data_IF_808106260139
#
_entry.id   IF_808106260139
#
_cell.length_a   1.000
_cell.length_b   1.000
_cell.length_c   1.000
_cell.angle_alpha   90.00
_cell.angle_beta   90.00
_cell.angle_gamma   90.00
#
_symmetry.space_group_name_H-M   'P 1'
#
loop_
_entity.id
_entity.type
_entity.pdbx_description
1 polymer ?
#
# COMPACT_ATOMS: atom_id res chain seq x y z
N UNK A 1 -0.99 -15.93 11.03
CA UNK A 1 0.00 -15.33 10.27
C UNK A 1 1.18 -14.58 10.99
N UNK A 2 2.17 -15.49 10.53
CA UNK A 2 3.29 -14.56 11.56
C UNK A 2 3.65 -12.77 11.12
N UNK A 3 4.60 -12.04 11.91
CA UNK A 3 5.09 -10.76 11.76
C UNK A 3 6.03 -11.02 10.02
N UNK A 4 6.15 -11.83 9.85
CA UNK A 4 7.56 -11.86 8.79
C UNK A 4 6.72 -12.07 7.23
N UNK A 5 5.20 -12.64 7.48
CA UNK A 5 4.28 -12.45 6.61
C UNK A 5 4.01 -11.35 5.63
N UNK A 6 4.42 -9.94 6.08
CA UNK A 6 4.14 -8.94 6.47
C UNK A 6 5.70 -8.23 5.74
N UNK A 7 5.32 -7.98 4.16
CA UNK A 7 6.51 -7.25 3.26
C UNK A 7 6.62 -6.67 2.24
N UNK A 8 7.29 -5.58 2.05
CA UNK A 8 6.97 -4.34 1.10
C UNK A 8 8.12 -4.96 -0.19
N UNK A 9 7.21 -4.79 -1.22
CA UNK A 9 8.15 -5.41 -2.77
C UNK A 9 8.49 -3.67 -3.24
N UNK A 10 9.38 -3.65 -4.37
CA UNK A 10 9.58 -2.85 -4.88
C UNK A 10 8.67 -2.94 -6.52
N UNK A 11 8.48 -1.36 -6.68
CA UNK A 11 7.49 -1.67 -8.32
C UNK A 11 8.19 -1.78 -9.26
N UNK A 12 8.00 -2.25 -10.34
CA UNK A 12 8.39 -2.17 -11.79
C UNK A 12 8.39 -0.89 -12.62
N UNK A 13 8.54 -0.83 -13.50
CA UNK A 13 8.81 0.59 -14.10
C UNK A 13 6.81 0.82 -14.10
N UNK A 14 6.78 -0.49 -15.13
CA UNK A 14 5.28 0.20 -15.11
C UNK A 14 4.10 -0.23 -14.28
N UNK A 15 4.78 0.03 -12.96
CA UNK A 15 3.78 0.25 -11.78
C UNK A 15 3.46 -1.21 -10.95
N UNK A 16 3.59 -2.59 -11.60
CA UNK A 16 3.05 -3.32 -11.04
C UNK A 16 3.85 -4.10 -9.76
N UNK A 17 3.72 -4.61 -9.15
CA UNK A 17 4.58 -5.63 -7.87
C UNK A 17 5.88 -6.44 -8.96
N UNK A 18 6.64 -6.19 -8.43
CA UNK A 18 8.03 -6.83 -8.49
C UNK A 18 7.97 -8.24 -7.57
N UNK A 19 8.61 -8.91 -7.44
CA UNK A 19 9.13 -9.95 -6.67
C UNK A 19 10.14 -10.29 -5.77
N UNK A 20 10.80 -8.81 -6.01
CA UNK A 20 12.18 -8.08 -5.22
C UNK A 20 11.37 -7.34 -3.95
N UNK A 21 11.72 -8.07 -2.72
CA UNK A 21 11.40 -7.96 -1.98
C UNK A 21 12.81 -6.65 -0.79
N UNK A 22 11.87 -6.07 -0.32
CA UNK A 22 12.72 -4.37 0.39
C UNK A 22 13.09 -4.58 1.74
N UNK A 23 13.88 -4.82 1.81
CA UNK A 23 14.48 -5.68 3.05
C UNK A 23 14.73 -4.07 4.01
N UNK A 24 13.99 -3.94 5.75
CA UNK A 24 14.18 -2.96 6.20
C UNK A 24 15.65 -2.82 6.78
N UNK A 25 15.65 -1.30 7.22
CA UNK A 25 17.03 -0.81 7.20
C UNK A 25 18.12 -0.86 6.25
N UNK A 26 17.84 -1.29 5.35
CA UNK A 26 18.60 -1.40 3.66
C UNK A 26 18.91 -0.04 3.61
N UNK A 27 20.23 0.38 3.48
CA UNK A 27 20.28 1.77 2.34
C UNK A 27 20.07 1.78 1.46
N UNK A 28 19.21 2.82 0.73
CA UNK A 28 18.62 3.38 -0.37
C UNK A 28 17.95 2.11 -1.11
N UNK A 29 17.19 1.19 -0.68
CA UNK A 29 16.33 0.35 -1.27
C UNK A 29 15.27 1.38 -1.29
N UNK A 30 14.20 2.17 -0.81
CA UNK A 30 13.56 3.08 -1.45
C UNK A 30 13.49 4.23 -2.17
N UNK A 31 14.43 5.17 -1.24
CA UNK A 31 14.90 6.39 -2.12
C UNK A 31 16.88 6.15 -1.87
N UNK A 32 17.11 6.37 -2.92
CA UNK A 32 17.92 6.33 -3.26
C UNK A 32 19.12 7.80 -2.64
N UNK A 33 20.00 7.80 -2.62
CA UNK A 33 21.12 8.75 -1.82
C UNK A 33 20.86 10.03 -2.66
N UNK A 34 20.65 10.71 -1.46
CA UNK A 34 20.60 12.40 -2.60
C UNK A 34 22.12 13.03 -2.06
N UNK A 35 22.22 13.73 -3.50
CA UNK A 35 23.82 14.18 -3.57
C UNK A 35 23.81 15.67 -3.07
N UNK A 36 24.99 16.42 -2.42
CA UNK A 36 25.11 17.31 -1.50
C UNK A 36 24.71 18.62 -2.35
N UNK A 37 25.12 18.11 -4.04
CA UNK A 37 24.49 19.20 -4.66
C UNK A 37 22.40 19.67 -4.82
N UNK A 38 22.34 17.91 -5.09
CA UNK A 38 20.90 17.87 -5.17
C UNK A 38 20.59 18.76 -3.60
N UNK A 39 20.47 18.54 -2.26
CA UNK A 39 20.30 19.08 -1.50
C UNK A 39 20.55 20.34 -1.24
N UNK A 40 21.27 20.99 -1.61
CA UNK A 40 21.73 22.69 -2.45
C UNK A 40 20.62 22.93 -3.18
N UNK A 41 20.18 22.60 -3.87
CA UNK A 41 19.37 23.07 -5.13
C UNK A 41 18.08 22.39 -4.50
N UNK A 42 17.54 22.02 -3.90
CA UNK A 42 16.73 21.01 -3.35
C UNK A 42 15.71 20.12 -4.35
N UNK A 43 15.45 18.91 -4.41
CA UNK A 43 15.09 18.05 -4.81
C UNK A 43 13.81 17.51 -4.15
N UNK A 44 12.80 17.07 -4.63
CA UNK A 44 11.87 16.29 -4.30
C UNK A 44 11.90 14.93 -5.28
N UNK A 45 11.91 13.47 -4.97
CA UNK A 45 11.88 12.00 -5.02
C UNK A 45 10.44 11.41 -4.79
N UNK A 46 9.80 11.06 -5.54
CA UNK A 46 8.75 10.20 -5.95
C UNK A 46 8.99 8.41 -6.14
N UNK A 47 8.93 7.80 -5.49
CA UNK A 47 8.76 6.53 -5.82
C UNK A 47 7.48 5.48 -5.17
N UNK A 48 7.23 4.28 -5.71
CA UNK A 48 6.56 3.50 -5.60
C UNK A 48 6.69 2.13 -4.82
N UNK A 49 6.07 1.08 -3.78
CA UNK A 49 6.43 0.16 -3.24
C UNK A 49 4.83 -0.26 -2.95
N UNK A 50 4.84 -2.02 -2.59
CA UNK A 50 3.58 -2.42 -3.13
C UNK A 50 4.16 -2.77 -1.78
N UNK A 51 2.85 -3.14 -0.44
CA UNK A 51 2.82 -3.34 0.56
C UNK A 51 2.01 -4.71 1.31
N UNK A 52 1.86 -5.56 1.60
CA UNK A 52 1.27 -6.85 2.01
C UNK A 52 1.86 -8.37 2.34
N UNK A 53 1.49 -9.65 1.63
CA UNK A 53 1.80 -10.43 2.02
C UNK A 53 2.64 -11.18 1.38
N UNK A 54 3.34 -12.65 2.22
CA UNK A 54 4.41 -13.48 1.31
C UNK A 54 3.31 -14.62 2.36
N UNK A 55 2.34 -14.97 2.68
CA UNK A 55 1.65 -15.61 3.49
C UNK A 55 1.90 -17.06 2.28
N UNK A 56 2.12 -18.27 3.17
CA UNK A 56 2.09 -19.62 2.55
C UNK A 56 0.87 -20.14 2.74
N UNK A 57 -0.22 -19.65 3.88
CA UNK A 57 -1.59 -20.30 4.36
C UNK A 57 -2.81 -19.61 3.83
N UNK A 58 -2.41 -18.95 2.70
CA UNK A 58 -3.21 -18.22 2.33
C UNK A 58 -4.52 -17.00 2.70
N UNK A 59 -4.31 -16.96 4.41
CA UNK A 59 -5.00 -16.01 5.00
C UNK A 59 -4.53 -14.04 4.64
N UNK A 60 -5.51 -13.32 4.49
CA UNK A 60 -6.01 -11.99 4.37
C UNK A 60 -5.14 -11.39 5.31
N UNK A 61 -4.72 -10.50 5.03
CA UNK A 61 -4.61 -9.19 6.10
C UNK A 61 -5.86 -8.55 6.62
N UNK A 62 -6.52 -8.49 7.73
CA UNK A 62 -7.44 -7.64 8.15
C UNK A 62 -7.12 -6.34 8.62
N UNK A 63 -8.33 -5.67 8.38
CA UNK A 63 -8.23 -4.57 8.61
C UNK A 63 -6.50 -3.55 8.84
N UNK A 64 -6.45 -3.48 7.56
CA UNK A 64 -5.06 -3.23 7.35
C UNK A 64 -4.69 -2.07 7.49
N UNK A 65 -3.68 -1.28 8.12
CA UNK A 65 -3.31 -0.32 8.40
C UNK A 65 -1.66 0.43 7.95
N UNK A 66 -1.58 1.64 7.61
CA UNK A 66 0.02 2.08 7.31
C UNK A 66 0.18 3.53 7.42
N UNK A 67 1.13 3.87 7.92
CA UNK A 67 1.64 4.84 8.16
C UNK A 67 3.17 4.96 8.89
N UNK A 68 3.36 6.76 8.66
CA UNK A 68 4.81 7.23 8.45
C UNK A 68 4.79 7.07 10.54
N UNK A 69 6.05 6.30 10.59
CA UNK A 69 6.16 5.76 12.02
C UNK A 69 6.27 8.29 12.78
N UNK A 70 7.45 8.36 12.37
CA UNK A 70 8.02 9.63 12.82
C UNK A 70 8.39 10.67 11.89
N UNK A 71 8.49 11.64 12.14
CA UNK A 71 9.19 12.79 11.30
C UNK A 71 10.27 12.30 10.79
N UNK A 72 11.33 12.62 9.59
CA UNK A 72 12.18 12.53 9.41
C UNK A 72 13.83 13.01 10.80
N UNK A 73 14.51 12.28 10.37
CA UNK A 73 15.70 13.40 11.16
C UNK A 73 16.27 14.77 10.76
N UNK A 74 16.57 14.79 9.36
CA UNK A 74 16.46 16.09 9.23
C UNK A 74 15.57 17.45 9.63
N UNK A 75 16.29 18.58 9.59
CA UNK A 75 14.93 19.77 10.13
C UNK A 75 14.19 20.43 9.29
N UNK A 76 15.07 19.89 7.96
CA UNK A 76 14.15 20.41 6.80
C UNK A 76 13.38 20.17 5.50
N UNK A 77 13.57 18.37 5.93
CA UNK A 77 13.23 17.82 5.04
C UNK A 77 11.68 16.82 5.74
N UNK A 78 10.79 16.14 4.91
CA UNK A 78 10.10 15.57 5.33
C UNK A 78 9.17 14.42 4.18
N UNK A 79 8.86 13.40 4.23
CA UNK A 79 8.28 12.51 3.33
C UNK A 79 6.51 12.56 3.85
N UNK A 80 5.68 12.15 2.68
CA UNK A 80 4.45 12.57 2.56
C UNK A 80 4.45 10.75 1.78
N UNK A 81 2.87 10.33 1.74
CA UNK A 81 2.74 9.01 1.38
C UNK A 81 1.01 9.01 0.83
N UNK A 82 1.10 7.96 -0.18
CA UNK A 82 -0.85 8.15 -0.40
C UNK A 82 -0.61 6.54 -1.04
N UNK A 83 -1.89 6.01 -1.06
CA UNK A 83 -2.58 5.06 -1.83
C UNK A 83 -2.19 5.18 -3.47
N UNK A 84 -1.20 4.90 -4.09
CA UNK A 84 -0.95 4.65 -5.46
C UNK A 84 -2.30 4.34 -6.24
N UNK A 85 -2.06 3.89 -7.56
CA UNK A 85 -3.24 3.20 -8.20
C UNK A 85 -1.83 1.84 -8.65
N UNK A 86 -2.87 0.42 -8.90
CA UNK A 86 -1.95 -0.92 -9.22
C UNK A 86 -1.10 -0.54 -10.46
N UNK A 87 -1.42 0.02 -11.22
CA UNK A 87 -0.71 0.37 -12.52
C UNK A 87 0.24 1.39 -13.13
N UNK A 88 -0.20 2.22 -11.82
CA UNK A 88 0.82 3.76 -11.98
C UNK A 88 2.22 3.10 -11.94
N UNK A 89 2.68 4.00 -13.38
CA UNK A 89 4.39 3.94 -13.62
C UNK A 89 5.26 4.37 -12.61
N UNK A 90 6.16 3.46 -12.15
CA UNK A 90 6.96 3.79 -11.02
C UNK A 90 7.65 4.82 -11.70
N UNK A 91 7.60 6.17 -11.92
CA UNK A 91 8.82 7.05 -12.34
C UNK A 91 7.89 8.39 -11.69
N UNK A 92 9.34 9.31 -11.32
CA UNK A 92 9.37 10.61 -10.46
C UNK A 92 8.51 11.64 -10.86
N UNK A 93 8.14 11.72 -12.35
CA UNK A 93 7.56 12.41 -12.99
C UNK A 93 5.53 12.09 -13.14
N UNK A 94 5.43 10.62 -13.19
CA UNK A 94 4.20 10.60 -13.59
C UNK A 94 3.51 10.25 -11.59
N UNK A 95 4.38 9.46 -11.05
CA UNK A 95 3.98 9.63 -9.44
C UNK A 95 3.45 10.95 -8.65
N UNK A 96 4.52 11.96 -8.84
CA UNK A 96 4.08 13.40 -8.79
C UNK A 96 2.75 13.71 -9.43
N UNK A 97 2.37 13.81 -10.41
CA UNK A 97 1.17 14.28 -11.17
C UNK A 97 0.09 13.03 -10.42
N UNK A 98 -0.14 11.57 -9.85
CA UNK A 98 -0.64 11.42 -9.01
C UNK A 98 -1.11 12.08 -8.08
N UNK A 99 -0.42 12.28 -6.88
CA UNK A 99 0.12 12.38 -6.24
C UNK A 99 -1.43 14.01 -5.62
N UNK A 100 -1.23 15.02 -6.89
CA UNK A 100 -1.68 16.19 -6.91
C UNK A 100 -3.49 15.66 -6.49
N UNK A 101 -4.21 14.47 -6.80
CA UNK A 101 -5.29 14.14 -6.73
C UNK A 101 -5.46 13.61 -5.79
N UNK A 102 -4.58 12.74 -4.75
CA UNK A 102 -4.29 12.16 -3.52
C UNK A 102 -4.51 12.79 -2.13
N UNK A 103 -4.70 12.19 -1.34
CA UNK A 103 -4.93 12.43 0.06
C UNK A 103 -3.75 11.78 0.72
N UNK A 104 -3.39 12.75 1.45
CA UNK A 104 -1.48 12.75 1.53
C UNK A 104 -1.38 11.95 3.18
N UNK A 105 -0.85 11.46 3.66
CA UNK A 105 -0.32 11.21 4.93
C UNK A 105 0.87 11.09 5.43
N UNK A 106 0.97 11.60 6.81
CA UNK A 106 2.46 11.87 7.40
C UNK A 106 2.33 11.79 8.78
N UNK A 107 3.56 12.66 9.28
CA UNK A 107 3.77 12.69 10.89
C UNK A 107 4.15 13.91 11.09
N UNK A 108 3.64 14.53 12.09
CA UNK A 108 4.19 15.56 13.12
C UNK A 108 4.56 15.14 14.75
N UNK A 109 5.50 16.24 15.14
CA UNK A 109 5.55 15.85 16.38
C UNK A 109 4.76 16.78 17.51
N UNK A 110 4.54 16.03 18.52
CA UNK A 110 4.00 16.65 19.39
C UNK A 110 4.82 18.28 20.03
N UNK A 111 3.94 18.95 20.08
CA UNK A 111 3.41 20.54 20.59
C UNK A 111 4.18 20.38 21.92
N UNK A 112 3.18 20.05 22.28
CA UNK A 112 2.75 20.49 23.64
C UNK A 112 2.15 19.18 24.48
N UNK A 113 2.57 19.21 25.95
CA UNK A 113 1.79 17.73 26.18
C UNK A 113 0.44 17.52 26.82
N UNK A 114 0.01 16.54 26.18
CA UNK A 114 -1.28 15.74 26.40
C UNK A 114 -1.36 15.07 27.88
N UNK A 115 -2.95 15.36 28.33
CA UNK A 115 -3.45 15.39 29.49
C UNK A 115 -4.54 14.28 29.40
N UNK A 116 -4.58 13.35 30.10
CA UNK A 116 -5.34 12.30 30.01
C UNK A 116 -7.16 13.25 30.24
N UNK A 117 -7.63 12.71 29.04
CA UNK A 117 -9.09 13.71 28.99
C UNK A 117 -9.42 14.54 28.05
N UNK A 118 -7.89 14.67 27.61
CA UNK A 118 -7.78 16.29 26.53
C UNK A 118 -8.85 15.75 25.23
N UNK A 119 -8.82 16.57 24.38
CA UNK A 119 -9.80 16.02 23.37
C UNK A 119 -9.34 17.16 22.30
N UNK A 120 -8.34 17.97 22.60
CA UNK A 120 -7.42 19.15 21.49
C UNK A 120 -6.42 19.16 22.24
N UNK A 121 -5.21 19.17 21.24
CA UNK A 121 -3.44 19.08 21.01
C UNK A 121 -2.80 19.80 20.12
N UNK A 122 -1.67 19.98 20.01
CA UNK A 122 -0.87 20.75 18.89
C UNK A 122 0.30 19.73 18.70
N UNK A 123 0.30 19.63 17.43
CA UNK A 123 1.12 19.37 16.95
C UNK A 123 2.12 19.81 15.82
N UNK A 124 3.22 20.03 15.62
CA UNK A 124 4.77 20.92 15.07
C UNK A 124 4.82 19.88 13.81
N UNK A 125 4.52 20.64 12.90
CA UNK A 125 5.24 19.93 11.32
C UNK A 125 6.23 20.62 10.66
N UNK A 126 7.16 20.14 9.70
CA UNK A 126 8.47 20.36 9.43
C UNK A 126 8.08 21.03 8.17
N UNK A 127 7.47 21.89 8.06
CA UNK A 127 7.05 22.20 6.57
C UNK A 127 5.52 22.74 6.36
N UNK A 128 5.60 24.25 5.92
CA UNK A 128 4.61 25.01 5.31
C UNK A 128 3.30 24.15 4.73
N UNK A 129 4.09 23.35 3.66
CA UNK A 129 3.56 22.58 2.72
C UNK A 129 2.43 21.13 2.95
N UNK A 130 2.90 20.97 4.74
CA UNK A 130 1.93 19.78 5.46
C UNK A 130 1.04 20.47 6.54
N UNK A 131 0.87 22.10 6.37
CA UNK A 131 -0.23 22.45 7.28
C UNK A 131 -1.10 22.24 6.56
N UNK A 132 -2.81 22.18 7.42
CA UNK A 132 -3.79 22.08 6.75
C UNK A 132 -4.10 23.03 5.52
N UNK A 133 -4.79 22.31 4.54
CA UNK A 133 -5.27 22.97 2.98
C UNK A 133 -3.79 23.60 2.43
N UNK A 134 -2.62 23.16 2.56
CA UNK A 134 -1.55 22.95 2.16
C UNK A 134 -1.59 22.23 1.27
N UNK A 135 -0.11 21.79 0.19
CA UNK A 135 -0.08 21.21 -0.97
C UNK A 135 0.02 19.91 -0.79
N UNK A 136 0.56 19.63 0.60
CA UNK A 136 0.69 18.17 1.01
C UNK A 136 0.02 17.88 2.54
N UNK A 137 -0.91 18.43 2.34
CA UNK A 137 -2.04 18.64 4.01
C UNK A 137 -1.98 16.91 3.81
N UNK A 138 -1.36 17.04 5.33
CA UNK A 138 -1.41 15.12 6.17
C UNK A 138 -2.75 14.96 6.92
N UNK A 139 -3.09 16.63 7.60
CA UNK A 139 -3.92 16.42 8.65
C UNK A 139 -5.61 16.72 8.43
N UNK A 140 -6.54 15.90 7.67
CA UNK A 140 -7.85 16.44 7.59
C UNK A 140 -8.96 16.18 8.47
N UNK A 141 -10.26 16.48 8.51
CA UNK A 141 -11.64 16.19 8.81
C UNK A 141 -11.63 14.77 8.61
N UNK A 142 -11.94 14.02 9.66
CA UNK A 142 -11.90 12.28 9.22
C UNK A 142 -10.56 11.42 9.07
N UNK A 143 -9.69 12.07 9.44
CA UNK A 143 -8.23 11.22 9.00
C UNK A 143 -8.32 10.28 10.30
N UNK A 144 -8.11 8.81 10.19
CA UNK A 144 -7.73 7.92 10.84
C UNK A 144 -5.97 8.74 11.44
N UNK A 145 -5.83 8.61 12.53
CA UNK A 145 -4.31 8.95 13.00
C UNK A 145 -4.29 7.97 14.55
N UNK A 146 -3.04 7.70 14.14
CA UNK A 146 -2.48 7.57 15.80
C UNK A 146 -1.51 8.32 16.07
N UNK A 147 -1.56 8.12 17.43
CA UNK A 147 -0.34 8.91 18.62
C UNK A 147 0.35 8.13 19.60
N UNK A 148 1.63 7.89 19.03
CA UNK A 148 2.38 6.91 19.96
C UNK A 148 3.80 7.51 20.58
N UNK A 149 4.32 7.10 21.75
CA UNK A 149 5.29 7.25 22.60
C UNK A 149 6.23 6.42 22.90
N UNK A 150 5.94 5.09 22.18
CA UNK A 150 7.07 4.04 21.75
C UNK A 150 8.39 4.91 21.43
N UNK A 151 9.56 4.28 22.00
CA UNK A 151 11.35 4.33 21.76
C UNK A 151 11.41 4.06 20.27
N UNK A 152 10.92 3.15 19.86
CA UNK A 152 10.48 2.64 18.34
C UNK A 152 9.40 2.62 17.80
N UNK A 153 9.05 1.73 16.12
CA UNK A 153 8.38 1.57 15.55
C UNK A 153 7.61 -0.07 16.09
N UNK A 154 8.89 -1.00 16.96
CA UNK A 154 8.49 -2.15 16.91
C UNK A 154 8.62 -1.79 18.90
N UNK A 155 8.84 -1.04 19.16
CA UNK A 155 8.86 -0.87 20.56
C UNK A 155 8.07 -1.58 21.65
N UNK A 156 7.99 -1.72 22.62
CA UNK A 156 6.50 -1.73 23.55
C UNK A 156 6.08 -1.27 24.79
N UNK A 157 7.66 -0.10 24.29
CA UNK A 157 7.52 0.93 25.86
C UNK A 157 6.57 1.99 25.49
N UNK A 158 6.25 3.00 26.64
CA UNK A 158 5.36 4.27 26.30
C UNK A 158 4.01 3.65 25.86
N UNK A 159 3.10 4.78 25.49
CA UNK A 159 1.58 4.33 25.29
C UNK A 159 1.54 4.80 23.29
N UNK A 160 0.13 3.84 23.43
CA UNK A 160 -0.80 4.59 21.65
C UNK A 160 -1.60 4.46 21.91
N UNK A 161 -2.61 4.92 21.09
CA UNK A 161 -3.45 5.67 20.87
C UNK A 161 -4.32 5.70 19.89
N UNK A 162 -5.35 4.91 18.88
CA UNK A 162 -5.66 5.79 17.45
C UNK A 162 -7.22 6.35 17.92
N UNK A 163 -7.37 7.27 16.77
CA UNK A 163 -8.70 8.00 16.96
C UNK A 163 -8.78 8.55 15.58
N UNK A 164 -9.51 9.51 15.65
CA UNK A 164 -9.89 10.09 14.05
C UNK A 164 -10.19 11.42 14.38
N UNK A 165 -10.07 12.39 13.61
CA UNK A 165 -9.71 13.66 13.76
C UNK A 165 -11.22 14.28 13.51
N UNK A 166 -11.66 15.03 14.45
CA UNK A 166 -13.11 15.64 14.33
C UNK A 166 -13.01 16.99 14.38
N UNK A 167 -13.37 17.67 12.88
CA UNK A 167 -13.65 18.85 12.24
C UNK A 167 -12.58 19.50 11.77
N UNK A 168 -12.20 20.16 10.71
CA UNK A 168 -11.13 21.33 10.28
C UNK A 168 -10.28 21.26 11.15
N UNK A 169 -8.73 20.61 10.78
CA UNK A 169 -8.33 21.29 12.05
C UNK A 169 -7.19 22.66 11.61
N UNK A 170 -6.57 23.54 12.65
CA UNK A 170 -6.42 25.04 12.43
C UNK A 170 -5.28 24.97 12.76
N UNK A 171 -3.75 26.15 12.08
CA UNK A 171 -2.84 25.89 13.03
C UNK A 171 -2.33 27.80 12.96
N UNK A 172 -1.44 27.71 13.28
CA UNK A 172 -0.54 29.10 13.66
C UNK A 172 1.45 28.70 13.74
N UNK A 173 1.29 29.47 12.58
CA UNK A 173 2.85 29.11 11.79
C UNK A 173 3.05 27.51 11.61
N UNK A 174 3.79 26.61 12.27
CA UNK A 174 4.08 25.24 11.79
C UNK A 174 3.18 24.49 13.05
N UNK A 175 2.35 25.39 14.06
CA UNK A 175 1.71 24.11 14.65
C UNK A 175 0.12 24.01 14.39
N UNK A 176 0.26 22.60 14.52
CA UNK A 176 -1.60 22.42 13.90
C UNK A 176 -2.26 21.74 15.16
N UNK A 177 -3.24 22.85 15.54
CA UNK A 177 -3.78 22.02 16.61
C UNK A 177 -5.13 21.15 15.96
N UNK A 178 -4.96 20.03 16.59
CA UNK A 178 -6.37 18.98 16.52
C UNK A 178 -6.77 18.62 17.26
N UNK A 179 -8.74 18.17 16.70
CA UNK A 179 -9.19 17.91 17.64
C UNK A 179 -9.58 16.59 17.33
N UNK A 180 -10.20 15.56 18.31
CA UNK A 180 -10.58 14.52 18.23
C UNK A 180 -11.35 13.92 18.43
N UNK A 181 -12.04 12.85 17.74
CA UNK A 181 -13.27 12.08 17.86
C UNK A 181 -12.97 11.32 19.60
N UNK A 182 -13.46 11.86 21.30
CA UNK A 182 -13.45 11.70 22.09
C UNK A 182 -12.62 11.97 22.47
N UNK A 183 -11.86 11.80 23.75
CA UNK A 183 -10.93 11.94 24.69
C UNK A 183 -9.83 11.07 24.74
N UNK A 184 -8.39 11.45 25.17
CA UNK A 184 -7.25 10.51 25.07
C UNK A 184 -7.43 9.74 26.20
N UNK A 185 -7.39 8.74 26.42
CA UNK A 185 -6.91 8.02 27.72
C UNK A 185 -5.61 7.85 28.58
N UNK A 186 -5.01 8.45 27.98
CA UNK A 186 -2.86 8.06 28.23
C UNK A 186 -2.54 9.89 28.32
N UNK A 187 -1.65 10.03 28.81
CA UNK A 187 -0.86 11.57 28.87
C UNK A 187 0.22 10.96 27.75
N UNK A 188 0.62 11.91 27.52
CA UNK A 188 2.04 12.43 25.97
C UNK A 188 2.35 13.29 26.78
N UNK A 189 4.26 13.26 26.35
CA UNK A 189 4.79 14.42 26.78
C UNK A 189 6.08 14.71 25.77
N UNK A 190 6.21 15.67 25.26
CA UNK A 190 6.97 16.34 24.45
C UNK A 190 8.13 15.70 24.27
N UNK A 191 8.79 15.50 25.92
CA UNK A 191 9.46 15.22 26.42
C UNK A 191 10.39 13.04 25.96
N UNK A 192 8.93 12.68 26.09
CA UNK A 192 9.26 11.13 25.54
C UNK A 192 9.41 11.05 24.25
N UNK A 193 9.11 12.17 23.05
CA UNK A 193 8.85 11.81 21.44
C UNK A 193 7.87 11.42 21.16
N UNK A 194 6.71 12.22 22.27
CA UNK A 194 5.46 11.27 21.21
C UNK A 194 5.01 12.44 19.51
N UNK A 195 4.42 11.54 19.27
CA UNK A 195 4.51 11.60 17.29
C UNK A 195 2.97 11.31 17.34
N UNK A 196 2.63 11.92 16.24
CA UNK A 196 1.53 11.44 15.47
C UNK A 196 1.60 11.41 14.48
N UNK A 197 0.61 10.22 13.69
CA UNK A 197 0.74 9.91 11.96
C UNK A 197 -0.77 9.64 11.38
N UNK A 198 -0.50 10.38 10.72
CA UNK A 198 -2.05 10.25 9.94
C UNK A 198 -1.67 9.29 8.76
N UNK A 199 -3.02 8.25 8.98
CA UNK A 199 -2.87 6.61 8.45
C UNK A 199 -3.48 6.58 7.44
N UNK A 200 -3.14 5.76 6.66
CA UNK A 200 -3.54 5.14 5.50
C UNK A 200 -4.72 4.08 6.09
N UNK A 201 -5.84 3.65 5.64
CA UNK A 201 -6.69 2.20 6.21
C UNK A 201 -7.61 2.32 5.02
N UNK A 202 -7.02 0.93 4.24
CA UNK A 202 -6.88 0.36 2.86
C UNK A 202 -8.85 0.01 3.36
N UNK A 203 -9.65 0.57 2.48
CA UNK A 203 -11.57 0.12 2.60
C UNK A 203 -11.68 -1.18 2.34
N UNK A 204 -10.30 -2.39 2.28
CA UNK A 204 -10.47 -3.70 1.98
C UNK A 204 -9.40 -4.81 2.96
N UNK A 205 -9.89 -5.80 3.08
CA UNK A 205 -8.62 -6.77 3.72
C UNK A 205 -7.40 -6.92 2.79
N UNK A 206 -6.22 -7.04 2.96
CA UNK A 206 -5.48 -7.59 1.80
C UNK A 206 -5.33 -9.05 1.63
N UNK A 207 -6.15 -9.04 0.70
CA UNK A 207 -5.97 -10.36 -0.48
C UNK A 207 -6.11 -10.43 -1.84
N UNK A 208 -5.53 -11.24 -2.31
CA UNK A 208 -5.52 -11.21 -3.94
C UNK A 208 -7.07 -11.29 -4.14
N UNK A 209 -7.52 -10.81 -5.49
CA UNK A 209 -9.00 -10.49 -5.81
C UNK A 209 -8.67 -10.90 -7.49
N UNK A 210 -10.15 -10.98 -7.81
CA UNK A 210 -10.00 -11.37 -9.51
C UNK A 210 -11.24 -10.19 -9.63
N UNK A 211 -11.43 -9.80 -10.90
CA UNK A 211 -12.93 -8.93 -11.70
C UNK A 211 -13.84 -10.71 -11.83
N UNK A 212 -14.80 -9.96 -12.09
CA UNK A 212 -15.77 -11.43 -12.68
C UNK A 212 -15.31 -11.81 -13.68
N UNK A 213 -15.25 -12.82 -14.07
CA UNK A 213 -14.76 -13.56 -15.28
C UNK A 213 -16.04 -13.24 -16.54
N UNK A 214 -15.43 -12.79 -17.63
CA UNK A 214 -16.68 -12.59 -18.98
C UNK A 214 -16.30 -13.13 -19.99
N UNK A 215 -17.32 -13.75 -19.95
CA UNK A 215 -17.34 -14.89 -21.17
C UNK A 215 -17.64 -13.87 -22.64
N UNK A 216 -16.93 -14.08 -24.09
CA UNK A 216 -17.10 -13.81 -25.29
C UNK A 216 -17.51 -15.25 -26.05
N UNK A 217 -18.80 -15.32 -26.17
CA UNK A 217 -18.47 -16.69 -27.12
C UNK A 217 -20.23 -16.53 -28.08
N UNK A 218 -19.86 -17.26 -28.90
CA UNK A 218 -21.09 -17.69 -29.66
C UNK A 218 -21.94 -18.76 -30.41
N UNK A 219 -21.75 -19.24 -28.82
CA UNK A 219 -22.63 -20.43 -28.02
C UNK A 219 -23.67 -19.77 -26.74
N UNK A 220 -23.57 -20.95 -26.00
CA UNK A 220 -24.10 -21.07 -24.74
C UNK A 220 -23.01 -20.70 -23.70
N UNK A 221 -21.85 -20.59 -23.65
CA UNK A 221 -20.28 -20.84 -23.14
C UNK A 221 -20.57 -19.95 -21.37
N UNK A 222 -20.31 -20.50 -20.12
CA UNK A 222 -20.76 -19.82 -19.60
C UNK A 222 -19.67 -20.28 -18.30
N UNK A 223 -19.97 -20.05 -16.93
CA UNK A 223 -18.83 -20.00 -16.17
C UNK A 223 -19.46 -20.15 -14.65
N UNK A 224 -19.60 -20.97 -13.65
CA UNK A 224 -20.19 -21.05 -12.24
C UNK A 224 -18.62 -20.60 -11.13
N UNK A 225 -18.36 -19.65 -11.48
CA UNK A 225 -17.24 -18.72 -10.48
C UNK A 225 -17.92 -18.59 -8.96
N UNK A 226 -19.12 -19.21 -8.75
CA UNK A 226 -19.58 -19.05 -7.61
C UNK A 226 -19.28 -20.23 -6.12
N UNK A 227 -20.15 -21.62 -7.42
CA UNK A 227 -19.77 -22.52 -6.73
C UNK A 227 -18.16 -23.44 -6.89
N UNK A 228 -17.59 -22.88 -8.16
CA UNK A 228 -16.17 -23.17 -7.84
C UNK A 228 -15.12 -22.25 -8.20
N UNK A 229 -15.12 -21.38 -7.50
CA UNK A 229 -14.68 -20.10 -8.03
C UNK A 229 -12.80 -20.79 -8.44
N UNK A 230 -12.69 -19.27 -9.48
CA UNK A 230 -11.33 -19.66 -9.61
C UNK A 230 -10.40 -18.99 -8.07
N UNK A 231 -9.52 -20.17 -7.75
CA UNK A 231 -8.63 -19.78 -6.73
C UNK A 231 -7.37 -19.29 -6.82
N UNK A 232 -6.85 -18.36 -5.82
CA UNK A 232 -5.55 -17.13 -5.91
C UNK A 232 -4.71 -17.13 -4.66
N UNK A 233 -3.15 -17.09 -5.07
CA UNK A 233 -2.20 -17.14 -3.88
C UNK A 233 -1.73 -15.86 -3.34
N UNK A 234 -2.02 -15.66 -2.12
CA UNK A 234 -1.29 -14.44 -2.18
C UNK A 234 0.41 -13.95 -2.28
N UNK A 235 0.91 -15.10 -2.35
CA UNK A 235 2.28 -14.77 -2.97
C UNK A 235 2.34 -14.81 -4.35
N UNK A 236 1.78 -15.58 -4.84
CA UNK A 236 1.71 -16.05 -6.57
C UNK A 236 0.95 -15.14 -7.47
N UNK A 237 0.12 -14.73 -7.27
CA UNK A 237 -1.14 -13.74 -7.77
C UNK A 237 -0.46 -12.92 -7.81
N UNK A 238 -0.30 -12.27 -9.19
CA UNK A 238 0.69 -10.85 -9.62
C UNK A 238 -1.05 -10.11 -10.68
N UNK A 239 -0.64 -8.45 -10.57
CA UNK A 239 -1.47 -7.84 -11.64
C UNK A 239 -1.11 -8.57 -13.05
N UNK A 240 -2.62 -8.60 -12.96
CA UNK A 240 -2.42 -9.31 -14.75
C UNK A 240 -3.56 -9.41 -15.37
N UNK A 241 -4.17 -8.93 -16.83
CA UNK A 241 -5.68 -9.43 -17.65
C UNK A 241 -5.12 -10.73 -18.03
N UNK A 242 -5.78 -11.25 -17.77
CA UNK A 242 -5.82 -12.84 -18.14
C UNK A 242 -7.28 -13.01 -19.43
N UNK A 243 -6.66 -13.77 -20.95
CA UNK A 243 -7.09 -14.28 -21.21
C UNK A 243 -7.40 -16.10 -21.65
N UNK A 244 -7.94 -16.57 -21.46
CA UNK A 244 -8.03 -18.02 -22.11
C UNK A 244 -9.05 -17.77 -23.57
N UNK A 245 -8.48 -18.64 -24.67
CA UNK A 245 -9.06 -18.66 -25.59
C UNK A 245 -9.26 -20.36 -26.06
N UNK A 246 -10.52 -20.36 -26.25
CA UNK A 246 -10.97 -21.68 -26.89
C UNK A 246 -10.45 -21.84 -28.00
N UNK A 247 -9.92 -23.48 -28.27
CA UNK A 247 -9.35 -23.78 -29.34
C UNK A 247 -9.69 -24.74 -29.99
N UNK A 248 -11.00 -25.61 -28.99
CA UNK A 248 -12.16 -26.66 -29.45
C UNK A 248 -13.56 -26.03 -28.59
N UNK A 249 -14.28 -27.15 -28.47
CA UNK A 249 -14.90 -27.14 -27.51
C UNK A 249 -15.04 -28.00 -26.13
N UNK A 250 -13.27 -27.93 -25.76
CA UNK A 250 -13.05 -28.14 -24.72
C UNK A 250 -11.48 -28.25 -24.48
N UNK A 251 -10.55 -27.65 -25.31
CA UNK A 251 -9.46 -27.10 -25.28
C UNK A 251 -9.32 -26.03 -24.98
N UNK A 252 -8.49 -25.07 -24.33
CA UNK A 252 -8.43 -23.33 -24.56
C UNK A 252 -6.42 -23.77 -24.10
N UNK A 253 -5.97 -21.92 -24.69
CA UNK A 253 -4.96 -21.83 -24.09
C UNK A 253 -5.36 -20.63 -23.58
N UNK A 254 -3.84 -20.30 -22.48
CA UNK A 254 -3.96 -18.96 -21.47
C UNK A 254 -2.99 -18.19 -22.37
N UNK A 255 -3.02 -17.08 -21.81
CA UNK A 255 -2.29 -15.71 -21.78
C UNK A 255 -2.69 -14.24 -20.98
N UNK A 256 -1.45 -14.17 -20.85
CA UNK A 256 -1.37 -12.70 -20.17
C UNK A 256 -1.06 -11.40 -20.51
N UNK A 257 -1.63 -10.46 -20.60
CA UNK A 257 -1.36 -8.92 -20.96
C UNK A 257 0.42 -8.50 -20.81
N UNK A 258 0.95 -9.20 -19.89
CA UNK A 258 2.65 -9.11 -19.89
C UNK A 258 3.39 -10.32 -19.64
N UNK A 259 2.50 -11.52 -19.58
CA UNK A 259 3.31 -13.01 -19.75
C UNK A 259 3.06 -13.44 -20.96
N UNK A 260 2.47 -12.52 -21.69
CA UNK A 260 1.76 -13.59 -23.23
C UNK A 260 1.29 -14.80 -23.41
N UNK A 261 1.29 -15.83 -24.37
CA UNK A 261 1.08 -16.85 -24.48
C UNK A 261 1.74 -17.81 -23.07
N UNK A 262 0.48 -18.50 -22.22
CA UNK A 262 1.28 -19.38 -21.21
C UNK A 262 0.67 -21.06 -21.95
N UNK A 263 0.51 -21.91 -20.71
CA UNK A 263 -0.12 -22.73 -20.76
C UNK A 263 -1.06 -23.26 -21.26
N UNK A 264 -1.94 -24.23 -22.03
CA UNK A 264 -2.78 -24.75 -22.24
C UNK A 264 -3.70 -25.39 -21.03
N UNK A 265 -5.64 -25.64 -21.40
CA UNK A 265 -5.86 -26.74 -20.36
C UNK A 265 -7.54 -26.65 -21.13
N UNK A 266 -7.90 -27.94 -20.05
CA UNK A 266 -8.57 -28.76 -20.57
C UNK A 266 -10.15 -28.67 -20.02
N UNK A 267 -11.46 -28.69 -20.42
CA UNK A 267 -12.40 -28.66 -19.30
C UNK A 267 -12.86 -30.27 -18.86
N UNK A 268 -12.81 -29.70 -17.74
CA UNK A 268 -13.53 -31.36 -16.72
C UNK A 268 -12.15 -31.16 -16.23
N UNK A 269 -11.28 -30.59 -16.12
CA UNK A 269 -9.56 -31.11 -15.51
C UNK A 269 -9.03 -29.74 -14.80
N UNK A 270 -8.90 -29.57 -13.17
CA UNK A 270 -8.25 -28.98 -12.78
C UNK A 270 -6.95 -28.13 -13.72
N UNK A 271 -6.80 -26.65 -13.81
CA UNK A 271 -6.18 -25.72 -14.41
C UNK A 271 -5.29 -24.94 -13.49
N UNK A 272 -4.20 -25.05 -13.43
CA UNK A 272 -3.30 -24.59 -12.64
C UNK A 272 -2.21 -24.15 -13.60
N UNK A 273 -1.86 -22.23 -13.67
CA UNK A 273 -1.35 -21.56 -13.98
C UNK A 273 0.27 -21.44 -13.02
N UNK A 274 1.27 -21.42 -13.18
CA UNK A 274 2.37 -21.47 -12.39
C UNK A 274 3.44 -20.17 -12.33
N UNK A 275 3.36 -19.48 -11.00
CA UNK A 275 4.01 -18.58 -11.49
C UNK A 275 5.19 -18.59 -10.89
N UNK A 276 6.69 -19.19 -11.91
CA UNK A 276 8.31 -19.60 -11.39
C UNK A 276 8.88 -19.19 -10.71
N UNK A 277 8.19 -17.82 -10.65
CA UNK A 277 9.25 -16.78 -9.71
C UNK A 277 9.37 -16.99 -8.45
N UNK A 278 8.21 -17.47 -7.97
CA UNK A 278 8.06 -17.71 -6.44
C UNK A 278 7.68 -19.15 -6.38
N UNK A 279 7.40 -20.31 -7.42
CA UNK A 279 6.79 -21.69 -7.64
C UNK A 279 5.53 -22.00 -6.55
N UNK A 280 4.59 -20.69 -6.92
CA UNK A 280 3.40 -20.47 -6.29
C UNK A 280 2.24 -20.88 -7.62
N UNK A 281 1.05 -20.65 -7.67
CA UNK A 281 0.15 -20.36 -8.62
C UNK A 281 0.27 -19.11 -8.82
N UNK A 282 0.07 -18.73 -9.90
CA UNK A 282 -0.90 -17.23 -9.96
C UNK A 282 -2.11 -17.38 -9.83
N UNK A 283 -3.22 -18.35 -10.27
CA UNK A 283 -4.51 -18.91 -9.74
C UNK A 283 -4.60 -20.30 -10.60
N UNK A 284 -5.65 -21.23 -9.86
CA UNK A 284 -6.20 -22.20 -9.79
C UNK A 284 -7.73 -21.96 -10.22
N UNK A 285 -8.33 -22.61 -11.40
CA UNK A 285 -9.28 -22.89 -12.12
C UNK A 285 -9.86 -24.49 -11.68
N UNK A 286 -10.93 -24.46 -10.70
CA UNK A 286 -11.41 -25.95 -10.85
C UNK A 286 -11.91 -26.77 -11.59
N UNK A 287 -12.13 -28.23 -11.49
CA UNK A 287 -12.93 -28.78 -11.96
C UNK A 287 -14.33 -28.07 -12.01
N UNK A 288 -15.42 -27.98 -12.44
CA UNK A 288 -16.95 -27.42 -12.74
C UNK A 288 -16.95 -25.97 -13.11
N UNK A 289 -15.80 -25.43 -12.96
CA UNK A 289 -15.83 -24.01 -13.50
C UNK A 289 -16.38 -23.93 -14.61
N UNK A 290 -16.27 -24.46 -15.57
CA UNK A 290 -16.61 -24.35 -17.37
C UNK A 290 -17.89 -24.88 -17.37
N UNK A 291 -18.80 -24.25 -17.23
CA UNK A 291 -20.50 -24.66 -17.58
C UNK A 291 -20.73 -24.67 -19.18
N UNK A 292 -22.01 -25.08 -19.49
CA UNK A 292 -22.37 -24.53 -21.52
C UNK A 292 -21.87 -25.22 -22.23
N UNK A 293 -21.54 -25.37 -23.42
CA UNK A 293 -20.71 -25.15 -24.54
C UNK A 293 -20.25 -24.08 -25.07
N UNK A 294 -18.86 -24.32 -25.15
CA UNK A 294 -17.78 -23.97 -25.25
C UNK A 294 -17.80 -24.06 -26.98
N UNK A 295 -17.10 -23.34 -28.23
CA UNK A 295 -16.10 -23.34 -29.46
C UNK A 295 -14.93 -23.14 -29.39
N UNK A 296 -14.74 -22.94 -30.78
CA UNK A 296 -12.94 -22.56 -31.34
C UNK A 296 -13.07 -21.06 -31.54
N UNK A 297 -12.34 -20.12 -30.99
CA UNK A 297 -12.25 -18.89 -31.15
C UNK A 297 -13.23 -18.03 -29.57
N UNK A 298 -14.28 -18.82 -28.42
CA UNK A 298 -14.54 -18.26 -27.92
C UNK A 298 -13.37 -17.93 -26.46
N UNK A 299 -13.83 -16.62 -25.93
CA UNK A 299 -12.63 -16.05 -24.87
C UNK A 299 -13.65 -16.51 -23.73
N UNK A 300 -12.65 -16.35 -22.78
CA UNK A 300 -12.77 -16.06 -20.87
C UNK A 300 -11.83 -15.03 -20.69
N UNK A 301 -12.24 -13.74 -20.08
CA UNK A 301 -11.53 -12.70 -19.51
C UNK A 301 -11.51 -12.46 -18.22
N UNK A 302 -10.27 -12.17 -17.24
CA UNK A 302 -10.66 -12.14 -15.89
C UNK A 302 -9.61 -11.03 -15.55
N UNK A 303 -9.41 -10.10 -14.55
CA UNK A 303 -8.13 -9.47 -14.58
C UNK A 303 -7.93 -9.91 -12.73
N UNK A 304 -7.00 -10.57 -12.17
CA UNK A 304 -6.27 -10.89 -10.70
C UNK A 304 -5.83 -9.36 -10.49
N UNK A 305 -5.58 -8.73 -8.89
CA UNK A 305 -4.78 -8.23 -8.25
C UNK A 305 -4.15 -8.87 -7.35
N UNK A 306 -2.77 -8.59 -6.77
CA UNK A 306 -1.84 -9.06 -5.86
C UNK A 306 -2.45 -8.75 -3.96
N UNK A 307 -2.05 -9.46 -3.66
CA UNK A 307 -2.12 -9.62 -2.08
C UNK A 307 -1.54 -8.28 -1.31
N UNK A 308 -1.09 -6.90 -2.25
CA UNK A 308 -0.82 -6.25 -1.65
C UNK A 308 -1.23 -4.18 -2.18
N UNK A 309 -1.24 -3.38 -1.52
CA UNK A 309 -1.48 -2.17 -1.65
C UNK A 309 -0.38 -1.44 -1.79
N UNK A 310 -0.25 -0.41 -3.23
CA UNK A 310 0.47 0.05 -3.63
C UNK A 310 0.48 1.58 -2.94
N UNK A 311 1.79 1.89 -2.63
CA UNK A 311 1.86 3.13 -1.77
C UNK A 311 3.28 3.90 -2.54
N UNK A 312 2.33 4.84 -2.48
CA UNK A 312 3.46 6.12 -3.44
C UNK A 312 3.85 6.45 -1.74
N UNK A 313 5.20 7.43 -2.35
CA UNK A 313 5.86 7.80 -1.19
C UNK A 313 7.13 8.67 -1.49
N UNK A 314 6.73 10.32 -1.38
CA UNK A 314 7.16 11.72 -1.70
C UNK A 314 8.17 11.78 -0.91
N UNK A 315 9.42 11.92 -1.23
CA UNK A 315 10.85 12.76 -0.48
C UNK A 315 10.87 14.13 -0.84
N UNK A 316 10.80 15.03 0.12
CA UNK A 316 11.10 16.47 -0.42
C UNK A 316 11.90 16.65 0.76
N UNK A 317 13.29 17.63 -0.10
CA UNK A 317 14.12 18.01 0.55
C UNK A 317 14.41 19.64 -0.04
N UNK A 318 14.04 20.21 0.74
CA UNK A 318 14.16 22.08 0.26
C UNK A 318 15.51 22.36 0.19
N UNK A 319 15.26 23.25 -0.70
CA UNK A 319 16.98 24.03 -1.46
C UNK A 319 17.72 24.57 0.16
N UNK A 320 18.99 24.22 0.10
CA UNK A 320 19.78 24.67 1.19
C UNK A 320 19.49 23.92 2.55
N UNK A 321 18.94 22.76 2.40
CA UNK A 321 18.88 21.77 3.83
C UNK A 321 20.02 21.47 4.52
N UNK A 322 19.80 21.20 5.79
CA UNK A 322 20.67 20.43 6.15
C UNK A 322 21.43 19.14 6.21
N UNK A 323 22.67 18.81 6.50
CA UNK A 323 23.19 17.24 5.67
C UNK A 323 21.80 16.12 6.24
N UNK A 324 21.86 15.44 5.43
CA UNK A 324 20.98 14.33 5.67
C UNK A 324 21.16 13.44 6.35
N UNK A 325 22.20 13.49 7.14
CA UNK A 325 23.48 12.47 7.95
C UNK A 325 22.52 11.35 9.06
N UNK A 326 22.44 10.17 8.92
CA UNK A 326 21.72 9.71 9.70
C UNK A 326 19.84 9.72 9.14
N UNK A 327 19.82 10.10 8.36
CA UNK A 327 18.63 10.01 8.16
C UNK A 327 17.60 8.95 7.93
N UNK A 328 16.83 8.81 8.53
CA UNK A 328 15.76 7.72 8.69
C UNK A 328 14.46 8.17 8.35
N UNK A 329 13.11 7.40 7.41
CA UNK A 329 11.60 6.76 6.98
C UNK A 329 11.78 5.98 7.53
N UNK A 330 10.51 5.93 9.00
CA UNK A 330 10.44 4.17 9.60
C UNK A 330 8.60 4.80 9.41
N UNK A 331 8.68 3.27 8.42
CA UNK A 331 7.22 2.82 8.26
C UNK A 331 6.62 1.88 8.41
N UNK A 332 5.15 1.70 8.67
CA UNK A 332 4.63 0.31 9.76
C UNK A 332 3.30 -0.28 8.65
N UNK A 333 3.25 -1.33 8.17
CA UNK A 333 2.26 -2.08 8.20
C UNK A 333 1.56 -2.82 9.05
N UNK A 334 0.34 -2.51 9.18
CA UNK A 334 -0.15 -3.29 10.50
C UNK A 334 -1.49 -3.98 10.01
N UNK A 335 -2.10 -4.85 10.60
CA UNK A 335 -3.46 -5.68 9.97
C UNK A 335 -3.29 -6.50 11.62
N UNK A 336 -4.55 -6.98 11.54
CA UNK A 336 -4.88 -8.39 12.12
C UNK A 336 -4.86 -9.72 10.92
N UNK A 337 -4.15 -10.44 11.49
CA UNK A 337 -4.33 -12.16 11.12
C UNK A 337 -5.55 -12.53 11.36
N UNK A 338 -6.29 -12.92 9.79
CA UNK A 338 -7.53 -13.38 9.86
C UNK A 338 -6.79 -15.37 10.34
N UNK A 339 -7.33 -15.75 11.95
CA UNK A 339 -7.13 -16.76 12.47
C UNK A 339 -8.42 -17.55 12.92
#
# INVERSE_FOLDING_TARGET
MQSSDLVVFSALSNGRRSNTVLTSGSPENVFRKIKSSERIAGITLAVKTHWGLKNTDNYALQDPETYHDKPTLSPDDYVVKWESAQRMANDDSTLKTELASKDLFGSADLDADITAGDSTFDVVVKHADLLPGGTHDIFQDGYACRICSHSTAVATDGAEEDFTISGTPTYSGLVVTITRSGTFTNSYTVASGARVSSMIQPTADIEPTKTTPVATTAGDGDVDDTTYPIELDNYGTVEQDWTLTFTDATHYTLSGDTLGTLSSGVIGTEFTETNSDVSRPYFTIPVGFFTGTWAAGDTLTFTTHPATIPIGQLLVVPAGSASLANNVCTTVLGGEAAG
#
